data_IF_467577235202
#
_entry.id   IF_467577235202
#
_cell.length_a   1.000
_cell.length_b   1.000
_cell.length_c   1.000
_cell.angle_alpha   90.00
_cell.angle_beta   90.00
_cell.angle_gamma   90.00
#
_symmetry.space_group_name_H-M   'P 1'
#
loop_
_entity.id
_entity.type
_entity.pdbx_description
1 polymer ?
#
# COMPACT_ATOMS: atom_id res chain seq x y z
N UNK A 1 11.63 4.69 -22.75
CA UNK A 1 12.27 3.45 -22.89
C UNK A 1 11.91 1.95 -22.36
N UNK A 2 11.64 1.18 -21.35
CA UNK A 2 11.42 0.42 -20.82
C UNK A 2 9.66 0.08 -21.17
N UNK A 3 9.02 0.88 -21.15
CA UNK A 3 7.49 0.74 -22.09
C UNK A 3 7.64 0.81 -23.29
N UNK A 4 8.67 1.63 -24.32
CA UNK A 4 8.31 1.42 -25.61
C UNK A 4 8.88 -0.33 -25.97
N UNK A 5 10.13 -0.76 -25.30
CA UNK A 5 10.66 -1.57 -26.16
C UNK A 5 10.11 -3.04 -25.13
N UNK A 6 8.80 -2.83 -24.57
CA UNK A 6 8.17 -3.96 -24.08
C UNK A 6 6.46 -4.09 -24.94
N UNK A 7 6.60 -2.84 -25.40
CA UNK A 7 5.32 -2.42 -25.95
C UNK A 7 3.75 -3.19 -25.05
N UNK A 8 3.74 -3.03 -23.73
CA UNK A 8 2.76 -3.43 -23.09
C UNK A 8 0.87 -3.17 -23.03
N UNK A 9 -0.12 -3.46 -23.36
CA UNK A 9 -1.17 -2.96 -23.51
C UNK A 9 -1.73 -2.17 -22.38
N UNK A 10 -0.86 -2.67 -21.23
CA UNK A 10 -1.26 -2.04 -19.79
C UNK A 10 -0.34 -2.16 -18.92
N UNK A 11 -0.32 -0.80 -18.06
CA UNK A 11 0.84 -0.55 -17.08
C UNK A 11 0.37 -0.35 -15.95
N UNK A 12 1.02 -1.37 -15.03
CA UNK A 12 0.52 -1.23 -13.09
C UNK A 12 1.96 -0.26 -12.67
N UNK A 13 0.91 0.77 -12.07
CA UNK A 13 2.40 1.39 -11.37
C UNK A 13 1.99 1.11 -10.05
N UNK A 14 3.08 0.74 -8.89
CA UNK A 14 2.96 0.60 -7.73
C UNK A 14 3.75 1.70 -6.83
N UNK A 15 3.27 1.77 -5.77
CA UNK A 15 4.36 2.89 -4.49
C UNK A 15 4.78 1.14 -4.23
N UNK A 16 6.28 2.15 -3.40
CA UNK A 16 7.63 1.30 -3.26
C UNK A 16 7.67 1.04 -1.93
N UNK A 17 6.68 1.90 -0.67
CA UNK A 17 7.06 2.42 0.76
C UNK A 17 5.76 1.46 1.33
N UNK A 18 4.52 0.98 0.54
CA UNK A 18 3.34 0.51 1.30
C UNK A 18 3.52 -1.12 1.41
N UNK A 19 2.84 -1.51 2.70
CA UNK A 19 2.83 -2.90 2.87
C UNK A 19 1.26 -2.75 2.84
N UNK A 20 1.30 -3.92 1.92
CA UNK A 20 -0.29 -4.79 1.65
C UNK A 20 -0.02 -5.87 0.81
N UNK A 21 -1.64 -6.71 0.68
CA UNK A 21 -1.06 -8.05 0.30
C UNK A 21 -2.56 -8.06 -0.65
N UNK A 22 -2.54 -7.86 -2.25
CA UNK A 22 -3.70 -7.17 -3.28
C UNK A 22 -3.53 -8.26 -4.66
N UNK A 23 -4.63 -8.61 -4.73
CA UNK A 23 -4.83 -9.79 -6.34
C UNK A 23 -5.27 -8.48 -7.18
N UNK A 24 -3.80 -8.23 -7.76
CA UNK A 24 -3.73 -7.55 -9.19
C UNK A 24 -5.22 -7.91 -10.07
N UNK A 25 -4.82 -9.19 -10.22
CA UNK A 25 -6.09 -9.15 -11.09
C UNK A 25 -7.49 -8.90 -11.26
N UNK A 26 -7.89 -8.59 -9.92
CA UNK A 26 -9.40 -8.18 -9.93
C UNK A 26 -9.52 -6.84 -10.06
N UNK A 27 -8.40 -5.85 -9.89
CA UNK A 27 -8.37 -4.68 -10.08
C UNK A 27 -8.26 -4.44 -11.81
N UNK A 28 -7.09 -5.68 -12.52
CA UNK A 28 -6.93 -5.58 -13.78
C UNK A 28 -8.22 -6.08 -14.54
N UNK A 29 -8.98 -6.93 -14.34
CA UNK A 29 -10.77 -7.33 -14.91
C UNK A 29 -11.73 -6.53 -14.39
N UNK A 30 -11.40 -5.38 -13.61
CA UNK A 30 -12.51 -4.58 -13.46
C UNK A 30 -12.13 -3.42 -14.21
N UNK A 31 -10.73 -3.14 -14.53
CA UNK A 31 -9.95 -1.57 -15.53
C UNK A 31 -10.46 -2.47 -16.91
N UNK A 32 -10.16 -3.87 -17.33
CA UNK A 32 -11.22 -3.93 -18.72
C UNK A 32 -12.35 -4.32 -18.90
N UNK A 33 -13.37 -4.38 -18.02
CA UNK A 33 -14.62 -4.73 -18.13
C UNK A 33 -15.40 -3.19 -18.11
N UNK A 34 -14.73 -2.43 -17.38
CA UNK A 34 -15.30 -0.51 -17.58
C UNK A 34 -14.47 0.36 -18.80
N UNK A 35 -13.73 -0.55 -19.08
CA UNK A 35 -12.98 0.22 -20.58
C UNK A 35 -12.04 1.58 -20.01
N UNK A 36 -11.79 1.42 -18.60
CA UNK A 36 -10.91 3.01 -18.15
C UNK A 36 -10.35 2.87 -18.77
N UNK A 37 -9.23 4.40 -18.50
CA UNK A 37 -7.92 4.65 -19.02
C UNK A 37 -7.13 4.46 -17.91
N UNK A 38 -7.69 5.02 -16.84
CA UNK A 38 -7.10 4.70 -15.66
C UNK A 38 -7.28 4.27 -14.08
N UNK A 39 -7.18 3.35 -13.89
CA UNK A 39 -7.95 2.78 -12.89
C UNK A 39 -6.54 2.80 -11.40
N UNK A 40 -7.70 3.97 -9.85
CA UNK A 40 -6.59 4.43 -9.39
C UNK A 40 -6.93 3.37 -8.00
N UNK A 41 -6.41 2.72 -7.08
CA UNK A 41 -6.36 2.03 -6.28
C UNK A 41 -7.17 2.52 -4.91
N UNK A 42 -7.68 2.87 -4.25
CA UNK A 42 -8.06 3.33 -3.06
C UNK A 42 -8.66 2.47 -2.15
N UNK A 43 -8.80 3.24 -0.88
CA UNK A 43 -8.91 2.29 0.45
C UNK A 43 -9.97 3.27 1.48
N UNK A 44 -11.08 2.72 2.03
CA UNK A 44 -11.48 3.24 2.81
C UNK A 44 -10.90 4.15 4.11
N UNK A 45 -10.98 4.98 4.22
CA UNK A 45 -10.16 5.73 5.75
C UNK A 45 -11.10 6.35 6.32
N UNK A 46 -10.98 6.58 7.68
CA UNK A 46 -11.41 7.50 8.63
C UNK A 46 -11.51 8.76 8.18
N UNK A 47 -12.57 9.53 7.80
CA UNK A 47 -12.20 11.21 7.25
C UNK A 47 -11.02 12.33 8.38
N UNK A 48 -11.39 11.55 9.75
CA UNK A 48 -10.01 12.79 10.10
C UNK A 48 -8.70 12.32 10.07
N UNK A 49 -8.49 11.23 9.17
CA UNK A 49 -7.04 11.58 8.80
C UNK A 49 -6.52 11.17 7.46
N UNK A 50 -7.32 12.77 6.75
CA UNK A 50 -7.60 12.99 5.06
C UNK A 50 -6.41 13.89 5.35
N UNK A 51 -5.59 14.51 6.06
CA UNK A 51 -4.24 15.49 6.35
C UNK A 51 -3.69 14.70 5.66
N UNK A 52 -3.19 13.22 5.92
CA UNK A 52 -2.28 12.48 5.70
C UNK A 52 -2.32 11.66 4.19
N UNK A 53 -3.32 12.10 3.35
CA UNK A 53 -3.50 11.11 2.18
C UNK A 53 -4.66 11.64 1.15
N UNK A 54 -3.87 11.81 -0.19
CA UNK A 54 -4.80 11.90 -1.19
C UNK A 54 -6.25 11.15 -1.03
N UNK A 55 -7.28 12.39 -1.65
CA UNK A 55 -8.28 11.67 -1.00
C UNK A 55 -9.14 11.74 -2.47
N UNK A 56 -9.97 11.12 -2.96
CA UNK A 56 -10.19 10.68 -4.32
C UNK A 56 -11.64 10.93 -3.96
N UNK A 57 -12.45 11.72 -4.94
CA UNK A 57 -13.95 11.69 -5.03
C UNK A 57 -14.24 11.25 -6.07
N UNK A 58 -15.62 10.28 -6.25
CA UNK A 58 -16.24 9.90 -6.30
C UNK A 58 -17.92 9.95 -6.97
N UNK A 59 -17.98 9.50 -8.01
CA UNK A 59 -19.56 9.43 -7.99
C UNK A 59 -20.28 8.25 -7.37
N UNK A 60 -21.27 7.78 -7.60
CA UNK A 60 -22.05 6.48 -7.48
C UNK A 60 -21.36 5.11 -8.09
N UNK A 61 -20.73 5.38 -9.11
CA UNK A 61 -20.59 4.32 -10.43
C UNK A 61 -19.40 4.44 -9.89
N UNK A 62 -17.77 4.62 -8.87
CA UNK A 62 -17.21 5.08 -8.34
C UNK A 62 -15.99 5.57 -9.64
N UNK A 63 -16.57 6.69 -10.51
CA UNK A 63 -15.79 7.12 -11.36
C UNK A 63 -15.37 8.49 -10.48
N UNK A 64 -14.36 8.32 -10.98
CA UNK A 64 -13.26 9.61 -9.96
C UNK A 64 -13.51 11.00 -10.62
N UNK A 65 -14.16 11.71 -9.85
CA UNK A 65 -14.75 12.99 -10.21
C UNK A 65 -13.77 14.51 -9.52
N UNK A 66 -12.73 13.71 -8.66
CA UNK A 66 -12.26 15.01 -8.16
C UNK A 66 -11.00 14.12 -6.83
N UNK A 67 -9.59 15.16 -7.08
CA UNK A 67 -8.40 14.50 -6.41
C UNK A 67 -8.16 15.96 -5.42
N UNK A 68 -7.92 15.45 -4.18
CA UNK A 68 -7.31 16.42 -3.09
C UNK A 68 -5.96 15.68 -2.51
N UNK A 69 -5.37 16.68 -2.56
CA UNK A 69 -3.64 16.32 -1.69
C UNK A 69 -4.07 16.61 -0.13
N UNK A 70 -4.20 15.72 0.58
CA UNK A 70 -4.37 16.27 2.08
C UNK A 70 -5.46 17.42 2.43
N UNK A 71 -6.36 17.28 2.15
CA UNK A 71 -7.43 18.58 2.89
C UNK A 71 -7.76 18.00 4.12
N UNK A 72 -7.99 19.72 4.73
CA UNK A 72 -8.47 19.64 5.90
C UNK A 72 -10.08 19.02 5.84
N UNK A 73 -10.88 19.88 4.80
CA UNK A 73 -11.94 19.71 4.72
C UNK A 73 -12.55 18.21 3.54
N UNK A 74 -12.19 17.10 3.62
CA UNK A 74 -12.39 16.59 2.81
C UNK A 74 -13.49 15.72 2.04
N UNK A 75 -13.87 15.56 0.94
CA UNK A 75 -15.60 15.34 0.32
C UNK A 75 -15.37 13.71 0.78
N UNK A 76 -16.10 12.80 1.90
CA UNK A 76 -16.43 11.39 1.84
C UNK A 76 -16.85 10.89 0.93
N UNK A 77 -17.46 9.41 1.24
CA UNK A 77 -17.73 8.55 0.27
C UNK A 77 -19.08 8.99 0.54
N UNK A 78 -19.84 8.90 -0.76
CA UNK A 78 -21.34 8.84 -1.35
C UNK A 78 -22.02 7.66 -0.61
N UNK A 79 -22.50 8.21 0.27
CA UNK A 79 -23.17 6.99 1.44
C UNK A 79 -22.70 6.95 2.98
N UNK A 80 -21.61 7.35 2.75
CA UNK A 80 -20.57 7.34 3.74
C UNK A 80 -19.79 8.56 4.62
N UNK A 81 -20.65 9.31 5.53
CA UNK A 81 -20.31 10.81 6.41
C UNK A 81 -18.71 10.61 6.78
N UNK A 82 -18.74 8.98 7.50
CA UNK A 82 -17.51 8.80 8.25
C UNK A 82 -15.93 8.51 7.77
N UNK A 83 -16.04 8.39 6.39
CA UNK A 83 -15.09 8.13 5.69
C UNK A 83 -15.20 8.71 4.27
N UNK A 84 -13.62 7.76 3.99
CA UNK A 84 -13.35 9.08 2.66
C UNK A 84 -12.33 7.64 1.68
N UNK A 85 -12.11 8.24 0.41
CA UNK A 85 -11.36 7.25 -0.40
C UNK A 85 -10.16 7.76 -0.46
N UNK A 86 -9.10 7.02 0.36
CA UNK A 86 -7.65 7.23 0.46
C UNK A 86 -7.13 6.62 -0.98
N UNK A 87 -6.27 7.91 -2.16
CA UNK A 87 -5.33 7.37 -2.71
C UNK A 87 -4.17 6.06 -2.45
N UNK A 88 -3.66 5.14 -2.77
CA UNK A 88 -3.19 3.91 -2.42
C UNK A 88 -1.24 4.07 -3.26
N UNK A 89 -1.80 5.19 -4.18
CA UNK A 89 -0.40 5.23 -4.99
C UNK A 89 -0.09 3.66 -5.92
N UNK A 90 -1.22 3.31 -5.98
CA UNK A 90 -1.54 2.14 -7.08
C UNK A 90 -2.40 2.36 -8.57
N UNK A 91 -1.74 2.29 -9.75
CA UNK A 91 -2.30 2.58 -10.73
C UNK A 91 -2.32 1.64 -11.38
N UNK A 92 -3.18 1.71 -12.21
CA UNK A 92 -3.38 0.79 -14.17
C UNK A 92 -3.95 1.30 -14.96
N UNK A 93 -2.86 1.28 -15.80
CA UNK A 93 -3.24 2.52 -16.64
C UNK A 93 -3.22 1.78 -18.11
N UNK A 94 -4.13 2.14 -19.39
CA UNK A 94 -3.90 1.72 -20.62
C UNK A 94 -2.55 2.73 -21.14
N UNK A 95 -2.23 1.52 -21.84
CA UNK A 95 -0.39 2.46 -21.93
C UNK A 95 -0.42 3.96 -22.70
N UNK A 96 -1.34 3.73 -24.05
CA UNK A 96 -1.72 4.98 -24.74
C UNK A 96 -1.95 5.97 -24.13
N UNK A 97 -3.21 5.95 -23.09
CA UNK A 97 -3.63 7.02 -22.10
C UNK A 97 -2.27 7.69 -21.37
N UNK A 98 -1.95 6.04 -20.40
CA UNK A 98 -0.07 7.14 -20.14
C UNK A 98 0.55 7.60 -20.72
N UNK A 99 1.09 7.00 -21.82
CA UNK A 99 2.06 8.02 -22.97
C UNK A 99 1.57 9.25 -23.13
N UNK A 100 0.80 9.39 -23.65
CA UNK A 100 0.05 10.77 -23.82
C UNK A 100 0.13 11.96 -22.94
N UNK A 101 -0.67 11.39 -21.49
CA UNK A 101 -0.54 11.90 -20.71
C UNK A 101 0.77 12.16 -19.62
N UNK A 102 1.79 11.73 -20.09
CA UNK A 102 3.29 11.90 -19.78
C UNK A 102 4.01 12.96 -21.06
N UNK A 103 3.71 12.54 -21.97
CA UNK A 103 4.33 13.86 -22.70
C UNK A 103 3.30 15.35 -22.56
N UNK A 104 2.10 15.18 -22.37
CA UNK A 104 1.75 16.73 -22.14
C UNK A 104 2.12 17.13 -21.14
N UNK A 105 2.45 16.43 -20.06
CA UNK A 105 2.70 16.70 -18.37
C UNK A 105 4.19 17.26 -18.60
N UNK A 106 5.13 16.47 -18.99
CA UNK A 106 7.17 16.79 -19.75
C UNK A 106 6.50 18.07 -20.32
N UNK A 107 6.00 18.40 -21.02
CA UNK A 107 5.54 19.63 -21.57
C UNK A 107 5.44 20.84 -20.53
N UNK A 108 4.73 20.74 -19.51
CA UNK A 108 4.31 21.54 -18.57
C UNK A 108 5.19 22.08 -17.41
N UNK A 109 5.77 23.36 -18.00
CA UNK A 109 6.77 23.67 -16.62
C UNK A 109 6.41 24.06 -15.35
N UNK A 110 5.07 23.98 -15.38
CA UNK A 110 4.85 23.97 -13.57
C UNK A 110 4.20 23.17 -12.50
N UNK A 111 4.61 21.53 -13.61
CA UNK A 111 4.21 20.28 -13.13
C UNK A 111 5.41 20.12 -12.49
N UNK A 112 4.40 19.35 -11.36
CA UNK A 112 5.46 18.93 -9.97
C UNK A 112 6.08 17.14 -10.98
N UNK A 113 5.22 17.21 -11.83
CA UNK A 113 5.50 15.50 -12.51
C UNK A 113 5.26 14.22 -11.70
N UNK A 114 3.78 14.42 -10.56
CA UNK A 114 3.45 13.96 -9.63
C UNK A 114 2.18 12.92 -9.94
N UNK A 115 1.97 12.10 -9.86
CA UNK A 115 0.28 11.63 -10.47
C UNK A 115 -0.62 12.02 -10.08
N UNK A 116 -0.62 12.09 -8.47
CA UNK A 116 -1.98 12.35 -7.50
C UNK A 116 -2.07 14.20 -7.95
N UNK A 117 -0.97 15.16 -8.05
CA UNK A 117 -1.31 16.21 -8.02
C UNK A 117 -1.42 16.68 -9.51
N UNK A 118 -0.55 15.99 -9.88
CA UNK A 118 -0.68 16.88 -12.00
C UNK A 118 -1.76 15.38 -12.76
N UNK A 119 -0.87 13.76 -12.94
CA UNK A 119 -1.09 13.57 -13.85
C UNK A 119 -3.01 13.72 -13.90
N UNK A 120 -3.87 12.65 -12.36
CA UNK A 120 -4.63 12.09 -12.51
C UNK A 120 -5.80 13.32 -12.52
N UNK A 121 -5.72 14.60 -11.95
CA UNK A 121 -6.48 16.35 -11.74
C UNK A 121 -6.29 16.46 -13.36
N UNK A 122 -5.02 16.19 -14.14
CA UNK A 122 -5.26 16.60 -15.27
C UNK A 122 -6.14 15.45 -16.31
N UNK A 123 -5.88 14.49 -16.56
CA UNK A 123 -7.14 12.94 -16.51
C UNK A 123 -8.60 13.57 -16.62
N UNK A 124 -8.55 13.58 -15.26
CA UNK A 124 -10.38 13.98 -15.01
C UNK A 124 -10.72 15.13 -15.83
N UNK A 125 -10.05 16.85 -15.90
CA UNK A 125 -10.23 17.83 -16.49
C UNK A 125 -10.60 17.29 -18.13
N UNK A 126 -9.51 17.11 -18.39
CA UNK A 126 -9.84 16.04 -20.25
C UNK A 126 -10.80 15.57 -20.36
N UNK A 127 -11.85 14.84 -19.67
CA UNK A 127 -12.59 14.04 -19.74
C UNK A 127 -12.30 12.60 -20.16
N UNK A 128 -11.00 11.97 -19.56
CA UNK A 128 -10.99 10.75 -19.56
C UNK A 128 -11.66 10.01 -18.53
N UNK A 129 -11.71 8.96 -18.86
CA UNK A 129 -12.40 7.66 -18.14
C UNK A 129 -11.48 7.01 -16.64
N UNK A 130 -11.37 7.78 -15.66
CA UNK A 130 -10.78 7.17 -14.53
C UNK A 130 -11.45 6.87 -13.65
N UNK A 131 -11.31 5.56 -12.93
CA UNK A 131 -11.99 5.09 -12.13
C UNK A 131 -11.53 4.49 -10.71
N UNK A 132 -12.20 4.52 -9.40
CA UNK A 132 -11.28 4.15 -8.46
C UNK A 132 -11.69 2.53 -7.91
N UNK A 133 -10.59 1.71 -8.30
CA UNK A 133 -10.72 0.47 -7.05
C UNK A 133 -10.70 0.61 -5.90
N UNK A 134 -11.67 0.14 -5.28
CA UNK A 134 -11.79 -0.17 -3.73
C UNK A 134 -11.45 -1.24 -3.04
N UNK A 135 -10.39 -1.01 -2.44
CA UNK A 135 -9.40 -2.21 -2.35
C UNK A 135 -10.41 -2.81 -0.88
N UNK A 136 -11.18 -3.42 -0.69
CA UNK A 136 -12.13 -4.37 0.64
C UNK A 136 -12.23 -5.78 0.01
N UNK A 137 -12.71 -6.40 0.68
CA UNK A 137 -12.52 -7.73 1.06
C UNK A 137 -14.04 -8.22 0.39
N UNK A 138 -14.48 -9.42 0.57
CA UNK A 138 -15.71 -10.01 0.00
C UNK A 138 -16.97 -9.21 1.41
N UNK A 139 -16.84 -8.95 2.51
CA UNK A 139 -17.62 -8.04 3.34
C UNK A 139 -17.67 -6.79 3.13
N UNK A 140 -16.87 -6.24 2.03
CA UNK A 140 -17.38 -4.76 2.12
C UNK A 140 -16.03 -4.12 3.30
N UNK A 141 -15.77 -4.84 4.29
CA UNK A 141 -14.40 -4.24 5.29
C UNK A 141 -13.07 -3.88 3.75
N UNK A 142 -12.36 -2.81 4.92
CA UNK A 142 -10.98 -2.25 4.51
C UNK A 142 -9.90 -3.10 4.82
N UNK A 143 -9.21 -3.79 3.08
CA UNK A 143 -8.17 -4.88 3.41
C UNK A 143 -6.74 -3.94 3.96
N UNK A 144 -6.29 -4.93 4.77
CA UNK A 144 -5.03 -4.53 5.54
C UNK A 144 -4.25 -3.07 4.52
N UNK A 145 -3.35 -1.92 4.46
CA UNK A 145 -2.74 -1.28 3.73
C UNK A 145 -2.17 -0.44 5.39
N UNK A 146 -1.05 -0.31 5.16
CA UNK A 146 -0.53 1.00 5.35
C UNK A 146 0.91 1.49 4.72
N UNK A 147 0.69 2.69 4.94
CA UNK A 147 2.00 3.47 4.23
C UNK A 147 3.12 3.57 5.59
N UNK A 148 4.08 3.20 4.97
CA UNK A 148 5.08 3.13 5.88
C UNK A 148 6.13 4.30 5.78
N UNK A 149 5.99 5.21 5.16
CA UNK A 149 6.56 7.05 5.12
C UNK A 149 7.35 7.46 6.45
N UNK A 150 7.05 6.71 7.63
CA UNK A 150 7.26 7.35 9.01
C UNK A 150 8.20 6.50 10.35
N UNK A 151 8.62 6.71 10.88
CA UNK A 151 9.37 5.96 11.77
C UNK A 151 8.08 4.95 12.18
N UNK A 152 7.24 5.69 12.95
CA UNK A 152 6.33 5.64 13.87
C UNK A 152 5.07 4.28 13.09
N UNK A 153 4.48 4.80 11.54
CA UNK A 153 4.01 4.13 11.08
C UNK A 153 5.06 2.54 10.77
N UNK A 154 6.22 2.68 10.25
CA UNK A 154 7.08 1.43 9.88
C UNK A 154 6.97 0.56 11.43
N UNK A 155 7.13 1.30 12.66
CA UNK A 155 7.33 0.79 13.67
C UNK A 155 5.56 -0.03 14.30
N UNK A 156 4.48 0.75 13.82
CA UNK A 156 3.37 0.00 13.53
C UNK A 156 2.90 -0.97 13.12
N UNK A 157 3.74 -1.10 11.33
CA UNK A 157 3.63 -2.19 10.73
C UNK A 157 4.48 -3.45 11.45
N UNK A 158 5.50 -3.33 12.06
CA UNK A 158 6.04 -4.33 12.59
C UNK A 158 5.21 -4.89 13.76
N UNK A 159 4.58 -4.36 14.90
CA UNK A 159 3.75 -4.48 15.58
C UNK A 159 2.41 -5.26 15.52
N UNK A 160 2.12 -4.70 14.52
CA UNK A 160 1.13 -5.53 13.45
C UNK A 160 1.05 -7.16 13.11
N UNK A 161 1.81 -7.01 13.19
CA UNK A 161 2.37 -9.03 12.41
C UNK A 161 2.53 -9.28 14.04
N UNK A 162 2.68 -8.95 15.40
CA UNK A 162 3.03 -9.79 16.77
C UNK A 162 1.64 -10.04 16.74
N UNK A 163 0.45 -9.62 16.16
CA UNK A 163 -1.05 -10.06 16.82
C UNK A 163 -0.97 -11.62 16.56
N UNK A 164 -1.99 -12.39 17.83
CA UNK A 164 -1.98 -13.55 17.48
C UNK A 164 -2.86 -13.89 16.23
N UNK A 165 -3.87 -13.01 15.33
CA UNK A 165 -4.48 -12.91 14.35
C UNK A 165 -4.30 -12.05 13.84
N UNK A 166 -3.14 -11.96 12.79
CA UNK A 166 -2.51 -10.36 12.24
C UNK A 166 -3.14 -10.22 10.50
N UNK A 167 -4.19 -9.02 10.73
CA UNK A 167 -4.53 -8.85 9.60
C UNK A 167 -3.60 -9.11 7.98
N UNK A 168 -2.31 -8.61 8.44
CA UNK A 168 -1.16 -8.78 7.17
C UNK A 168 -0.28 -10.26 7.96
N UNK A 169 -0.96 -11.71 7.78
CA UNK A 169 -0.19 -12.64 8.04
C UNK A 169 1.10 -13.54 7.25
N UNK A 170 2.19 -13.18 7.71
CA UNK A 170 3.65 -13.71 6.86
C UNK A 170 3.71 -15.34 6.80
N UNK A 171 2.39 -15.94 7.82
CA UNK A 171 2.24 -17.33 7.87
C UNK A 171 1.60 -18.25 6.79
N UNK A 172 0.57 -17.00 6.07
CA UNK A 172 -0.32 -17.78 5.37
C UNK A 172 0.44 -18.37 4.17
N UNK A 173 0.37 -20.15 4.08
CA UNK A 173 0.69 -20.76 3.05
C UNK A 173 0.19 -20.65 2.02
N UNK A 174 -1.22 -20.20 2.04
CA UNK A 174 -2.32 -20.17 0.63
C UNK A 174 -1.73 -19.03 -0.17
N UNK A 175 -0.63 -18.32 0.35
CA UNK A 175 -0.81 -16.86 -0.34
C UNK A 175 0.33 -16.28 -0.01
N UNK A 176 1.29 -17.14 0.28
CA UNK A 176 2.99 -16.40 0.88
C UNK A 176 3.56 -15.53 0.19
N UNK A 177 4.05 -14.91 1.26
CA UNK A 177 4.74 -13.46 0.74
C UNK A 177 6.18 -14.13 0.32
N UNK A 178 6.15 -13.46 -1.26
CA UNK A 178 7.63 -13.96 -1.60
C UNK A 178 8.82 -12.86 -1.65
N UNK A 179 9.82 -13.31 -1.24
CA UNK A 179 10.88 -12.46 -1.78
C UNK A 179 12.80 -13.26 -1.55
N UNK A 180 13.68 -12.42 -1.67
CA UNK A 180 14.99 -12.78 -1.46
C UNK A 180 15.05 -13.86 -0.22
N UNK A 181 15.09 -15.10 -0.30
CA UNK A 181 15.62 -15.74 1.05
C UNK A 181 17.10 -16.39 1.12
N UNK A 182 17.48 -15.71 1.66
CA UNK A 182 18.78 -16.30 2.10
C UNK A 182 18.80 -17.47 3.00
N UNK A 183 19.87 -18.47 2.98
CA UNK A 183 19.79 -19.64 3.97
C UNK A 183 20.44 -18.99 5.10
N UNK A 184 19.79 -18.69 6.12
CA UNK A 184 20.13 -17.98 7.37
C UNK A 184 20.40 -19.53 8.54
N UNK A 185 20.76 -19.83 9.47
CA UNK A 185 20.90 -21.00 10.58
C UNK A 185 19.49 -20.72 11.43
N UNK A 186 19.26 -21.40 12.30
CA UNK A 186 17.83 -21.32 13.15
C UNK A 186 18.31 -20.41 14.20
N UNK A 187 17.43 -19.46 14.44
CA UNK A 187 17.59 -18.29 15.40
C UNK A 187 18.33 -19.44 16.63
N UNK A 188 19.51 -18.99 17.56
CA UNK A 188 19.71 -19.15 18.73
C UNK A 188 19.64 -18.41 19.99
N UNK A 189 18.75 -18.48 20.97
CA UNK A 189 18.52 -18.63 22.35
C UNK A 189 19.55 -19.63 23.20
N UNK A 190 20.46 -18.32 24.28
CA UNK A 190 21.24 -19.34 25.10
C UNK A 190 20.90 -18.33 25.87
N UNK A 191 20.95 -18.73 27.07
CA UNK A 191 21.48 -18.31 28.82
C UNK A 191 23.25 -18.61 28.77
N UNK A 192 23.68 -17.84 29.93
CA UNK A 192 25.20 -17.47 30.31
C UNK A 192 25.06 -17.65 31.93
N UNK A 193 26.53 -17.96 32.44
CA UNK A 193 26.60 -17.30 33.74
C UNK A 193 27.60 -16.67 33.63
N UNK A 194 27.13 -14.84 34.28
CA UNK A 194 28.29 -13.85 34.20
C UNK A 194 28.93 -14.00 35.02
N UNK A 195 29.64 -12.98 35.81
CA UNK A 195 31.30 -12.60 36.23
C UNK A 195 30.81 -12.68 37.99
N UNK A 196 29.87 -12.58 38.41
CA UNK A 196 28.97 -12.90 39.50
C UNK A 196 28.47 -14.41 39.96
N UNK A 197 28.91 -15.09 38.87
CA UNK A 197 28.24 -16.30 38.82
C UNK A 197 26.37 -16.02 39.16
N UNK A 198 25.92 -15.43 38.69
CA UNK A 198 24.57 -15.51 38.02
C UNK A 198 23.91 -16.12 36.93
N UNK A 199 23.19 -16.43 36.78
CA UNK A 199 22.74 -16.92 35.46
C UNK A 199 21.98 -16.00 34.42
N UNK A 200 22.07 -15.74 33.45
CA UNK A 200 21.36 -14.70 32.61
C UNK A 200 20.61 -15.64 31.88
N UNK A 201 19.60 -15.70 32.01
CA UNK A 201 18.18 -16.37 31.28
C UNK A 201 18.23 -15.59 29.71
N UNK A 202 18.24 -15.97 28.68
CA UNK A 202 18.09 -15.86 27.36
C UNK A 202 16.49 -15.87 27.31
N UNK A 203 15.29 -15.35 26.84
CA UNK A 203 14.26 -15.61 26.67
C UNK A 203 13.37 -14.75 25.21
N UNK A 204 12.45 -15.28 24.63
CA UNK A 204 12.05 -15.15 23.30
C UNK A 204 10.20 -15.09 23.82
N UNK A 205 9.69 -13.94 24.06
CA UNK A 205 8.31 -14.07 24.32
C UNK A 205 7.42 -13.50 23.07
N UNK A 206 6.22 -13.52 22.90
CA UNK A 206 5.47 -13.01 22.17
C UNK A 206 6.10 -11.98 20.58
N UNK A 207 7.03 -12.57 20.32
CA UNK A 207 7.95 -11.95 19.42
C UNK A 207 8.17 -12.45 17.82
N UNK A 208 8.54 -11.81 17.01
CA UNK A 208 9.09 -12.33 15.85
C UNK A 208 10.73 -12.59 15.90
N UNK A 209 11.39 -13.30 15.56
CA UNK A 209 12.61 -13.38 15.24
C UNK A 209 13.36 -13.70 14.18
N UNK A 210 14.12 -13.20 12.82
CA UNK A 210 14.47 -13.53 11.66
C UNK A 210 15.77 -14.56 11.93
N UNK A 211 15.67 -15.23 11.29
CA UNK A 211 16.42 -16.78 11.09
C UNK A 211 17.90 -16.30 10.78
N UNK A 212 19.02 -16.87 11.67
CA UNK A 212 20.57 -16.22 12.04
C UNK A 212 20.57 -15.71 13.12
N UNK A 213 19.69 -14.71 14.03
CA UNK A 213 19.73 -14.17 15.06
C UNK A 213 20.18 -15.00 16.29
N UNK A 214 21.59 -14.68 17.04
CA UNK A 214 21.87 -15.18 18.06
C UNK A 214 21.77 -14.11 19.18
N UNK A 215 21.14 -14.63 20.25
CA UNK A 215 20.47 -14.07 21.48
C UNK A 215 20.85 -14.56 22.77
N UNK A 216 22.01 -13.71 23.09
CA UNK A 216 23.04 -14.15 24.45
C UNK A 216 22.45 -13.75 25.75
N UNK A 217 22.06 -14.57 26.33
CA UNK A 217 21.07 -13.95 28.19
C UNK A 217 20.39 -12.58 27.79
N UNK A 218 19.77 -12.08 25.88
CA UNK A 218 18.89 -11.30 25.99
C UNK A 218 17.22 -11.63 26.08
N UNK A 219 16.77 -11.46 26.92
CA UNK A 219 15.20 -10.78 27.14
C UNK A 219 14.67 -10.30 26.40
N UNK A 220 13.90 -11.02 24.98
CA UNK A 220 13.15 -10.33 23.96
C UNK A 220 11.95 -10.50 24.09
N UNK A 221 10.80 -9.07 24.00
CA UNK A 221 9.18 -9.44 24.77
C UNK A 221 8.70 -8.30 24.05
N UNK A 222 7.92 -8.27 22.72
CA UNK A 222 7.12 -7.59 22.40
C UNK A 222 6.13 -7.36 22.30
#
# INVERSE_FOLDING_TARGET
YAIADHNPEHILILAGDHVYKMNYQEMFKRHQETGADVTVSCIPMPAETSVSFGVIEVDQDFRITGFQEKPKNPKTIPGDPSNILASMGIYLFNRDALCEELELDAGTVLSQHDFGKNIIPQMIKRGRKVLAYNFVDEEGEPCYWRDIGTRDAYYQANMDLLRPDPAFNLHDRKWPVRTNHMQYPPVKSMSFIDDRQQEITGSIVNSLVSGGCVLDGAQVEG
#
